data_IF_052500739008
#
_entry.id   IF_052500739008
#
_cell.length_a   1.000
_cell.length_b   1.000
_cell.length_c   1.000
_cell.angle_alpha   90.00
_cell.angle_beta   90.00
_cell.angle_gamma   90.00
#
_symmetry.space_group_name_H-M   'P 1'
#
loop_
_entity.id
_entity.type
_entity.pdbx_description
1 polymer ?
#
# COMPACT_ATOMS: atom_id res chain seq x y z
N UNK A 1 11.26 9.04 21.52
CA UNK A 1 10.36 8.18 20.81
C UNK A 1 10.65 7.29 20.26
N UNK A 2 10.79 6.31 19.87
CA UNK A 2 11.87 5.55 18.99
C UNK A 2 10.61 5.41 17.32
N UNK A 3 11.15 5.21 16.54
CA UNK A 3 10.30 5.10 15.17
C UNK A 3 11.33 3.67 14.40
N UNK A 4 10.26 2.28 14.70
CA UNK A 4 10.28 1.34 14.51
C UNK A 4 9.48 0.51 13.48
N UNK A 5 9.66 -0.09 12.05
CA UNK A 5 8.74 -0.15 11.28
C UNK A 5 9.28 -1.46 10.81
N UNK A 6 8.41 -2.51 10.55
CA UNK A 6 8.19 -3.76 10.31
C UNK A 6 7.73 -3.46 8.40
N UNK A 7 9.07 -3.89 7.90
CA UNK A 7 8.25 -4.12 6.22
C UNK A 7 7.61 -5.76 6.37
N UNK A 8 6.13 -5.92 5.96
CA UNK A 8 5.15 -7.15 6.06
C UNK A 8 4.97 -7.17 4.81
N UNK A 9 5.13 -8.65 4.12
CA UNK A 9 5.28 -8.63 2.98
C UNK A 9 4.20 -10.08 2.61
N UNK A 10 2.66 -10.28 2.23
CA UNK A 10 2.44 -11.23 1.63
C UNK A 10 3.04 -11.30 0.21
N UNK A 11 3.09 -13.06 0.24
CA UNK A 11 3.78 -13.11 -1.48
C UNK A 11 3.24 -14.64 -1.55
N UNK A 12 3.39 -14.90 -2.96
CA UNK A 12 3.27 -16.09 -3.42
C UNK A 12 4.46 -16.72 -3.84
N UNK A 13 5.59 -16.70 -3.25
CA UNK A 13 7.00 -16.82 -3.71
C UNK A 13 7.76 -16.47 -4.46
N UNK A 14 7.65 -15.57 -4.69
CA UNK A 14 8.34 -14.78 -5.93
C UNK A 14 8.10 -13.39 -5.90
N UNK A 15 9.07 -12.82 -5.18
CA UNK A 15 9.12 -11.20 -5.34
C UNK A 15 10.13 -10.87 -6.24
N UNK A 16 9.60 -9.67 -7.39
CA UNK A 16 9.73 -9.02 -8.31
C UNK A 16 11.43 -8.78 -8.20
N UNK A 17 12.48 -8.85 -8.89
CA UNK A 17 13.53 -8.30 -9.05
C UNK A 17 13.82 -7.03 -8.45
N UNK A 18 12.56 -6.03 -9.56
CA UNK A 18 12.66 -4.26 -8.79
C UNK A 18 12.30 -4.26 -7.43
N UNK A 19 11.17 -4.79 -6.97
CA UNK A 19 11.01 -5.00 -5.07
C UNK A 19 12.17 -5.30 -4.62
N UNK A 20 12.72 -6.55 -5.07
CA UNK A 20 14.00 -6.92 -4.20
C UNK A 20 15.21 -6.03 -4.41
N UNK A 21 15.55 -5.69 -5.45
CA UNK A 21 16.66 -4.12 -5.44
C UNK A 21 16.34 -3.03 -4.77
N UNK A 22 14.68 -2.56 -4.43
CA UNK A 22 14.33 -1.72 -3.94
C UNK A 22 14.76 -1.53 -2.82
N UNK A 23 14.11 -3.09 -2.26
CA UNK A 23 14.05 -3.02 -0.52
C UNK A 23 15.92 -2.83 0.29
N UNK A 24 16.47 -3.63 -0.59
CA UNK A 24 17.98 -3.48 -0.46
C UNK A 24 18.72 -2.35 -0.37
N UNK A 25 17.95 -1.38 -1.79
CA UNK A 25 18.26 0.15 -1.41
C UNK A 25 17.94 0.93 -0.10
N UNK A 26 16.14 0.40 0.15
CA UNK A 26 15.67 1.06 1.22
C UNK A 26 16.57 0.38 2.57
N UNK A 27 17.60 -0.47 2.78
CA UNK A 27 17.95 -1.12 3.97
C UNK A 27 18.99 0.07 4.22
N UNK A 28 20.02 0.17 3.07
CA UNK A 28 21.28 0.99 2.95
C UNK A 28 21.00 2.28 3.19
N UNK A 29 19.80 2.73 2.40
CA UNK A 29 19.11 4.33 2.76
C UNK A 29 18.42 4.84 4.45
N UNK A 30 17.94 4.00 4.76
CA UNK A 30 17.33 3.67 6.47
C UNK A 30 18.61 3.36 7.46
N UNK A 31 19.54 2.75 6.72
CA UNK A 31 20.95 2.89 7.86
C UNK A 31 21.20 3.91 8.17
N UNK A 32 21.21 5.02 7.21
CA UNK A 32 22.16 6.12 7.17
C UNK A 32 21.40 7.68 6.96
N UNK A 33 20.62 7.19 7.09
CA UNK A 33 19.38 8.39 6.49
C UNK A 33 18.30 8.69 7.99
N UNK A 34 18.35 9.69 9.32
CA UNK A 34 16.96 9.26 9.61
C UNK A 34 15.87 9.88 8.84
N UNK A 35 15.34 9.47 9.18
CA UNK A 35 13.47 10.09 9.31
C UNK A 35 12.97 10.79 10.05
N UNK A 36 13.08 10.94 11.47
CA UNK A 36 13.01 12.20 11.93
C UNK A 36 14.51 12.62 12.69
N UNK A 37 15.16 13.90 12.90
CA UNK A 37 16.31 13.71 12.99
C UNK A 37 16.21 13.85 14.83
N UNK A 38 15.15 14.46 15.24
CA UNK A 38 14.59 14.46 17.07
C UNK A 38 14.97 13.14 17.25
N UNK A 39 14.91 12.00 16.36
CA UNK A 39 14.69 10.59 16.93
C UNK A 39 15.73 9.79 17.43
N UNK A 40 15.82 9.57 18.86
CA UNK A 40 17.28 8.87 19.29
C UNK A 40 17.12 7.23 18.40
N UNK A 41 16.30 6.70 18.28
CA UNK A 41 16.54 5.46 17.84
C UNK A 41 15.14 5.05 16.49
N UNK A 42 15.94 4.34 15.59
CA UNK A 42 15.24 3.99 14.39
C UNK A 42 15.60 2.51 13.98
N UNK A 43 14.53 1.86 13.70
CA UNK A 43 14.92 0.59 13.47
C UNK A 43 13.73 -0.24 12.43
N UNK A 44 14.36 -0.77 11.19
CA UNK A 44 14.02 -1.43 10.15
C UNK A 44 13.94 -3.30 10.48
N UNK A 45 13.05 -3.57 10.02
CA UNK A 45 12.75 -5.22 10.16
C UNK A 45 11.67 -5.57 9.57
N UNK A 46 12.02 -7.33 8.93
CA UNK A 46 11.19 -7.45 7.76
C UNK A 46 10.39 -8.89 7.91
N UNK A 47 9.18 -8.75 7.61
CA UNK A 47 8.01 -10.35 7.66
C UNK A 47 7.86 -10.44 6.32
N UNK A 48 8.35 -11.76 5.87
CA UNK A 48 7.51 -12.38 4.26
C UNK A 48 6.11 -13.64 5.31
N UNK A 49 4.99 -13.84 4.13
CA UNK A 49 4.34 -14.75 4.43
C UNK A 49 4.00 -15.40 3.42
N UNK A 50 4.41 -16.59 3.06
CA UNK A 50 4.40 -17.34 1.85
C UNK A 50 3.56 -17.72 1.98
N UNK A 51 2.69 -18.23 0.67
CA UNK A 51 1.57 -19.28 0.33
C UNK A 51 0.18 -19.33 1.20
N UNK A 52 -0.25 -18.01 1.67
CA UNK A 52 -1.65 -17.97 2.14
C UNK A 52 -2.53 -16.95 0.98
N UNK A 53 -3.56 -17.11 1.48
CA UNK A 53 -4.49 -16.50 0.71
C UNK A 53 -4.45 -14.71 0.98
N UNK A 54 -4.28 -14.04 0.11
CA UNK A 54 -3.77 -12.41 0.55
C UNK A 54 -4.71 -11.95 1.78
N UNK A 55 -5.72 -12.01 2.12
CA UNK A 55 -6.75 -11.38 3.05
C UNK A 55 -5.73 -12.08 4.69
N UNK A 56 -5.57 -13.31 4.16
CA UNK A 56 -5.22 -14.36 5.56
C UNK A 56 -3.95 -13.86 5.91
N UNK A 57 -2.56 -13.59 4.74
CA UNK A 57 -1.41 -13.06 4.98
C UNK A 57 -1.23 -11.79 5.47
N UNK A 58 -2.59 -10.92 5.27
CA UNK A 58 -1.84 -9.45 5.65
C UNK A 58 -2.54 -9.66 7.48
N UNK A 59 -3.43 -10.72 7.79
CA UNK A 59 -4.28 -10.51 9.22
C UNK A 59 -2.94 -11.44 9.67
N UNK A 60 -2.39 -12.21 9.25
CA UNK A 60 -1.01 -13.14 9.69
C UNK A 60 0.02 -12.35 10.39
N UNK A 61 -0.04 -10.95 9.20
CA UNK A 61 0.98 -10.39 9.07
C UNK A 61 0.94 -9.53 10.35
N UNK A 62 0.04 -8.88 10.35
CA UNK A 62 -0.36 -8.14 11.44
C UNK A 62 -0.36 -8.51 12.55
N UNK A 63 -0.71 -9.80 13.22
CA UNK A 63 -0.82 -10.57 14.34
C UNK A 63 0.59 -10.49 15.08
N UNK A 64 1.74 -10.98 13.80
CA UNK A 64 2.96 -11.05 14.28
C UNK A 64 3.87 -9.75 14.62
N UNK A 65 3.32 -8.65 13.49
CA UNK A 65 3.46 -7.50 14.36
C UNK A 65 3.20 -6.96 15.49
N UNK A 66 1.80 -6.94 15.75
CA UNK A 66 1.14 -7.08 17.22
C UNK A 66 1.73 -6.98 18.39
N UNK A 67 2.77 -9.25 18.14
CA UNK A 67 3.51 -9.17 18.88
C UNK A 67 4.74 -8.75 19.42
N UNK A 68 4.65 -7.67 18.36
CA UNK A 68 6.56 -6.97 18.79
C UNK A 68 6.12 -6.00 19.15
N UNK A 69 6.11 -5.95 20.91
CA UNK A 69 5.76 -4.38 21.57
C UNK A 69 6.34 -3.33 20.99
N UNK A 70 7.80 -3.40 20.78
CA UNK A 70 8.88 -2.61 19.90
C UNK A 70 8.85 -1.91 19.06
N UNK A 71 7.40 -2.97 18.22
CA UNK A 71 7.14 -1.97 16.60
C UNK A 71 6.67 -1.02 16.60
N UNK A 72 6.55 0.17 16.18
CA UNK A 72 5.59 1.14 16.12
C UNK A 72 4.79 1.70 14.68
N UNK A 73 5.13 1.01 13.85
CA UNK A 73 4.82 1.34 12.47
C UNK A 73 4.74 0.10 11.82
N UNK A 74 3.84 -0.87 10.66
CA UNK A 74 3.39 -1.57 9.80
C UNK A 74 3.84 -0.96 8.06
N UNK A 75 4.79 -1.27 7.40
CA UNK A 75 4.82 -1.22 6.12
C UNK A 75 4.25 -2.21 5.23
N UNK A 76 3.06 -2.11 4.83
CA UNK A 76 2.64 -3.23 3.39
C UNK A 76 3.33 -2.95 2.53
N UNK A 77 4.17 -3.63 1.55
CA UNK A 77 4.66 -3.84 0.44
C UNK A 77 4.36 -5.33 0.04
N UNK A 78 3.60 -4.66 -1.33
CA UNK A 78 3.26 -6.31 -2.57
C UNK A 78 4.56 -6.96 -2.88
N UNK A 79 5.01 -7.85 -2.82
CA UNK A 79 6.01 -8.56 -3.93
C UNK A 79 6.31 -7.99 -5.53
N UNK A 80 5.48 -7.36 -6.03
CA UNK A 80 5.68 -6.41 -7.55
C UNK A 80 5.99 -5.37 -7.21
N UNK A 81 5.98 -4.80 -5.93
CA UNK A 81 6.16 -2.87 -6.19
C UNK A 81 7.70 -2.51 -5.98
N UNK A 82 8.27 -1.52 -7.07
CA UNK A 82 9.58 -1.01 -7.38
C UNK A 82 9.03 0.39 -6.45
N UNK A 83 9.91 0.89 -5.91
CA UNK A 83 9.65 2.29 -5.20
C UNK A 83 11.74 2.73 -4.85
N UNK A 84 11.64 4.40 -5.04
CA UNK A 84 12.48 5.16 -4.29
C UNK A 84 13.12 4.53 -2.70
N UNK A 85 14.35 5.03 -2.77
CA UNK A 85 14.63 5.00 -1.63
C UNK A 85 14.65 5.66 -0.61
N UNK A 86 14.25 6.60 -0.83
CA UNK A 86 13.40 7.92 0.55
C UNK A 86 12.17 7.77 0.47
N UNK A 87 11.25 6.73 -0.17
CA UNK A 87 9.30 6.84 -0.06
C UNK A 87 8.98 6.57 1.70
N UNK A 88 9.69 5.70 1.82
CA UNK A 88 9.38 5.85 3.60
C UNK A 88 9.65 6.78 4.52
N UNK A 89 10.77 7.41 4.18
CA UNK A 89 11.00 8.78 4.76
C UNK A 89 10.03 9.82 4.67
N UNK A 90 9.39 9.94 3.28
CA UNK A 90 8.40 10.85 2.60
C UNK A 90 7.39 10.78 3.64
N UNK A 91 6.57 9.03 3.27
CA UNK A 91 5.33 9.40 4.01
C UNK A 91 5.41 9.45 5.49
N UNK A 92 6.71 8.52 6.35
CA UNK A 92 6.26 8.65 7.76
C UNK A 92 6.57 9.83 8.27
N UNK A 93 7.34 11.29 7.62
CA UNK A 93 7.35 12.75 7.68
C UNK A 93 5.75 13.09 7.80
N UNK A 94 5.13 13.10 7.12
CA UNK A 94 3.67 13.23 7.19
C UNK A 94 2.79 12.84 8.57
N UNK A 95 3.37 12.12 9.20
CA UNK A 95 3.01 11.99 10.79
C UNK A 95 1.54 11.81 11.40
N UNK A 96 0.93 10.88 10.30
CA UNK A 96 -0.48 10.43 9.46
C UNK A 96 -0.49 9.34 9.86
N UNK A 97 -1.37 8.27 11.03
CA UNK A 97 -1.69 7.14 11.56
C UNK A 97 -2.26 6.12 10.30
N UNK A 98 -2.40 6.39 9.10
CA UNK A 98 -2.42 5.83 8.28
C UNK A 98 -2.03 6.75 6.67
N UNK A 99 -1.08 6.36 5.98
CA UNK A 99 -0.39 6.52 4.89
C UNK A 99 -0.18 6.14 3.51
N UNK A 100 -0.95 6.07 2.71
CA UNK A 100 -0.55 4.83 1.62
C UNK A 100 0.08 5.86 0.50
N UNK A 101 0.17 5.15 -0.52
CA UNK A 101 0.86 5.75 -1.96
C UNK A 101 -0.53 5.32 -2.96
N UNK A 102 -0.83 6.07 -4.09
CA UNK A 102 -1.81 5.60 -5.48
C UNK A 102 -0.77 5.15 -6.18
N UNK A 103 -0.60 4.00 -6.30
CA UNK A 103 0.11 3.74 -7.62
C UNK A 103 -1.23 2.79 -8.68
N UNK A 104 -0.93 2.56 -9.85
CA UNK A 104 -1.29 2.29 -11.17
C UNK A 104 -1.84 0.89 -10.98
N UNK A 105 -3.14 0.29 -10.99
CA UNK A 105 -3.24 -1.42 -11.47
C UNK A 105 -2.14 -2.05 -12.40
N UNK A 106 -2.02 -3.23 -11.84
CA UNK A 106 -0.97 -4.03 -13.39
C UNK A 106 -1.74 -4.56 -14.47
N UNK A 107 -2.82 -4.24 -14.90
CA UNK A 107 -3.80 -4.63 -15.91
C UNK A 107 -4.50 -3.47 -16.21
N UNK A 108 -4.71 -3.03 -18.22
CA UNK A 108 -5.81 -2.52 -18.55
C UNK A 108 -7.12 -2.29 -18.00
N UNK A 109 -7.39 -0.96 -17.71
CA UNK A 109 -6.99 0.15 -18.13
C UNK A 109 -6.56 0.94 -16.81
N UNK A 110 -4.99 0.21 -16.45
CA UNK A 110 -4.52 0.87 -15.32
C UNK A 110 -4.57 1.85 -14.65
N UNK A 111 -6.05 1.89 -14.11
CA UNK A 111 -6.56 2.74 -13.19
C UNK A 111 -6.05 2.64 -11.69
N UNK A 112 -5.89 4.04 -11.41
CA UNK A 112 -5.12 3.74 -9.50
C UNK A 112 -6.11 3.19 -8.70
N UNK A 113 -5.26 2.98 -7.66
CA UNK A 113 -6.08 2.02 -6.45
C UNK A 113 -6.50 2.78 -5.64
N UNK A 114 -6.44 4.38 -5.63
CA UNK A 114 -7.47 5.02 -4.39
C UNK A 114 -8.46 5.57 -4.96
N UNK A 115 -9.65 5.87 -3.96
CA UNK A 115 -10.69 5.89 -4.08
C UNK A 115 -10.91 7.47 -3.47
N UNK A 116 -11.52 8.42 -4.08
CA UNK A 116 -12.01 9.65 -3.08
C UNK A 116 -13.00 9.13 -2.30
N UNK A 117 -12.65 10.33 -1.55
CA UNK A 117 -13.66 10.09 0.00
C UNK A 117 -15.32 10.20 -0.12
N UNK A 118 -15.70 10.76 -1.28
CA UNK A 118 -17.11 10.43 -1.63
C UNK A 118 -17.40 9.70 -2.52
N UNK A 119 -16.15 8.34 -2.71
CA UNK A 119 -16.27 7.36 -3.48
C UNK A 119 -16.80 7.54 -4.89
N UNK A 120 -17.07 8.47 -5.42
CA UNK A 120 -17.19 8.40 -6.81
C UNK A 120 -16.78 8.29 -7.74
N UNK A 121 -14.97 8.76 -7.75
CA UNK A 121 -13.94 8.33 -8.91
C UNK A 121 -13.03 8.06 -8.04
N UNK A 122 -11.72 7.39 -8.67
CA UNK A 122 -10.32 7.00 -8.35
C UNK A 122 -9.76 8.72 -8.47
N UNK A 123 -8.66 8.68 -7.15
CA UNK A 123 -7.81 10.01 -6.80
C UNK A 123 -6.75 9.36 -8.23
N UNK A 124 -6.60 10.33 -8.78
CA UNK A 124 -5.86 11.14 -9.77
C UNK A 124 -4.32 11.85 -9.20
N UNK A 125 -3.19 10.67 -8.93
CA UNK A 125 -2.00 11.29 -8.69
C UNK A 125 -0.94 11.96 -10.39
N UNK A 126 -0.95 13.34 -10.28
CA UNK A 126 -0.42 13.64 -11.74
C UNK A 126 0.93 14.74 -11.00
N UNK A 127 1.61 15.21 -12.32
CA UNK A 127 2.65 15.76 -11.92
C UNK A 127 2.34 17.30 -11.03
N UNK A 128 0.96 17.58 -11.20
CA UNK A 128 1.02 19.17 -10.58
C UNK A 128 0.27 18.89 -9.26
N UNK A 129 -0.38 17.62 -8.39
CA UNK A 129 -0.65 17.24 -7.42
C UNK A 129 0.27 17.05 -6.49
N UNK A 130 0.39 17.49 -5.60
CA UNK A 130 1.57 17.62 -3.91
C UNK A 130 0.80 17.05 -3.10
N UNK A 131 1.33 17.06 -1.86
CA UNK A 131 1.10 16.68 -0.56
C UNK A 131 0.27 15.32 -0.07
N UNK A 132 -1.47 15.35 0.73
CA UNK A 132 -1.65 14.42 1.46
C UNK A 132 -3.46 14.93 0.58
N UNK A 133 -3.65 14.14 0.07
CA UNK A 133 -5.67 13.55 0.04
C UNK A 133 -5.94 12.76 1.00
N UNK A 134 -7.38 13.10 0.82
CA UNK A 134 -8.00 12.22 2.30
C UNK A 134 -8.52 10.77 0.89
N UNK A 135 -8.86 9.61 1.17
CA UNK A 135 -8.89 8.84 0.33
C UNK A 135 -10.26 8.09 1.16
N UNK A 136 -11.18 7.28 0.83
CA UNK A 136 -12.20 6.47 1.20
C UNK A 136 -11.32 5.14 1.41
N UNK A 137 -10.53 4.78 0.72
CA UNK A 137 -9.63 3.55 0.89
C UNK A 137 -8.42 3.81 -0.25
N UNK A 138 -7.64 2.99 -0.30
CA UNK A 138 -6.34 2.51 -1.05
C UNK A 138 -5.97 1.27 -0.79
N UNK A 139 -5.29 1.11 -1.88
CA UNK A 139 -4.36 -0.66 -1.95
C UNK A 139 -3.50 -0.56 -1.10
N UNK A 140 -3.12 -1.90 -0.70
CA UNK A 140 -2.12 -2.05 0.14
C UNK A 140 -0.64 -2.12 -0.16
N UNK A 141 -0.45 -2.31 -1.52
CA UNK A 141 0.65 -2.48 -2.46
C UNK A 141 2.28 -1.27 -2.00
N UNK A 142 1.73 -0.38 -1.11
CA UNK A 142 2.55 0.66 -0.27
C UNK A 142 1.81 1.06 0.73
N UNK A 143 1.70 0.77 1.84
CA UNK A 143 1.41 1.96 3.03
C UNK A 143 0.98 1.60 3.90
N UNK A 144 1.65 2.68 4.66
CA UNK A 144 2.18 2.83 5.63
C UNK A 144 1.30 3.22 7.01
N UNK A 145 1.26 2.47 8.11
CA UNK A 145 0.05 2.30 9.19
C UNK A 145 0.64 1.96 10.49
N UNK A 146 0.40 3.11 11.66
CA UNK A 146 0.77 2.49 12.81
C UNK A 146 -0.01 1.92 13.49
N UNK A 147 0.68 1.62 14.66
CA UNK A 147 0.27 0.35 15.44
C UNK A 147 -1.10 0.65 16.14
N UNK A 148 -1.71 1.64 16.48
CA UNK A 148 -2.76 2.00 17.28
C UNK A 148 -4.16 1.91 16.43
N UNK A 149 -3.64 2.25 15.12
CA UNK A 149 -4.80 1.30 13.74
C UNK A 149 -5.16 0.23 14.06
N UNK A 150 -3.68 -0.26 14.07
CA UNK A 150 -4.49 -2.10 14.29
C UNK A 150 -5.25 -2.68 15.76
N UNK A 151 -4.51 -1.83 16.69
CA UNK A 151 -4.87 -2.34 18.20
C UNK A 151 -6.34 -1.97 17.75
N UNK A 152 -7.42 -0.76 17.19
CA UNK A 152 -8.52 -0.50 17.36
C UNK A 152 -9.29 -0.90 16.06
N UNK A 153 -8.60 -1.69 15.46
CA UNK A 153 -9.24 -2.20 14.36
C UNK A 153 -9.62 -3.84 15.10
N UNK A 154 -10.90 -4.14 14.80
CA UNK A 154 -11.26 -5.32 15.32
C UNK A 154 -11.27 -6.43 14.00
N UNK A 155 -10.72 -7.89 14.22
CA UNK A 155 -10.45 -8.78 13.66
C UNK A 155 -12.04 -9.37 13.25
N UNK A 156 -12.17 -9.89 12.25
CA UNK A 156 -11.07 -9.54 10.90
C UNK A 156 -10.78 -8.55 10.42
N UNK A 157 -9.60 -8.00 10.40
CA UNK A 157 -9.13 -6.62 10.20
C UNK A 157 -9.67 -6.89 8.16
N UNK A 158 -9.20 -7.78 7.65
CA UNK A 158 -8.93 -7.77 5.43
C UNK A 158 -10.06 -8.52 5.57
N UNK A 159 -11.54 -8.73 5.95
CA UNK A 159 -12.14 -9.54 5.47
C UNK A 159 -12.94 -9.28 4.26
N UNK A 160 -12.99 -10.28 3.55
CA UNK A 160 -13.60 -10.15 1.74
C UNK A 160 -14.83 -9.96 2.09
N UNK A 161 -16.07 -8.80 1.54
CA UNK A 161 -17.23 -8.56 2.11
C UNK A 161 -17.75 -8.86 0.48
N UNK A 162 -19.50 -9.75 0.75
CA UNK A 162 -20.16 -9.72 -0.76
C UNK A 162 -21.28 -8.38 -0.52
N UNK A 163 -20.90 -7.61 -2.17
CA UNK A 163 -21.43 -6.84 -2.48
C UNK A 163 -22.72 -6.88 -3.02
N UNK A 164 -23.74 -6.74 -2.22
CA UNK A 164 -25.54 -7.59 -3.14
C UNK A 164 -26.27 -6.43 -4.10
N UNK A 165 -25.75 -5.34 -4.10
CA UNK A 165 -25.79 -4.43 -5.09
C UNK A 165 -24.81 -4.51 -6.34
N UNK A 166 -23.82 -4.47 -6.44
CA UNK A 166 -22.75 -4.61 -7.43
C UNK A 166 -22.52 -5.99 -7.75
N UNK A 167 -23.55 -7.18 -7.05
CA UNK A 167 -23.20 -8.63 -7.36
C UNK A 167 -21.63 -9.35 -7.15
N UNK A 168 -20.65 -8.72 -6.42
CA UNK A 168 -19.28 -8.91 -6.75
C UNK A 168 -18.64 -8.65 -5.07
N UNK A 169 -17.28 -9.34 -4.86
CA UNK A 169 -16.80 -9.28 -3.78
C UNK A 169 -16.12 -7.70 -3.76
N UNK A 170 -15.95 -7.29 -2.38
CA UNK A 170 -14.87 -6.88 -2.16
C UNK A 170 -13.11 -6.97 -2.21
N UNK A 171 -12.50 -6.12 -2.05
CA UNK A 171 -11.38 -6.76 -2.11
C UNK A 171 -10.84 -6.63 -0.39
N UNK A 172 -9.52 -7.00 -0.07
CA UNK A 172 -9.62 -7.20 1.29
C UNK A 172 -9.43 -5.46 2.40
N UNK A 173 -8.70 -4.76 1.40
CA UNK A 173 -8.13 -2.95 1.58
C UNK A 173 -9.45 -2.53 1.89
N UNK A 174 -10.73 -2.67 1.03
CA UNK A 174 -12.03 -1.88 1.31
C UNK A 174 -12.37 -1.86 2.93
N UNK A 175 -12.18 -3.13 3.64
CA UNK A 175 -13.11 -3.40 4.73
C UNK A 175 -12.30 -2.68 5.68
N UNK A 176 -10.99 -3.22 5.40
CA UNK A 176 -9.86 -2.26 6.72
C UNK A 176 -10.12 -1.04 6.29
N UNK A 177 -10.45 -0.10 5.12
CA UNK A 177 -10.29 1.36 5.61
C UNK A 177 -11.73 1.61 5.91
N UNK A 178 -12.78 1.23 5.66
CA UNK A 178 -13.91 1.63 6.52
C UNK A 178 -14.00 1.18 7.36
N UNK A 179 -13.05 0.19 8.51
CA UNK A 179 -13.42 -0.13 10.01
C UNK A 179 -12.73 0.90 10.10
N UNK A 180 -11.26 1.15 9.93
CA UNK A 180 -10.26 1.88 10.50
C UNK A 180 -11.24 3.39 10.40
N UNK A 181 -12.03 4.08 9.88
CA UNK A 181 -12.39 5.14 9.59
C UNK A 181 -13.66 5.07 10.45
N UNK A 182 -14.67 3.79 10.96
CA UNK A 182 -15.58 3.62 11.97
C UNK A 182 -14.80 4.20 13.71
N UNK A 183 -13.63 3.63 13.93
CA UNK A 183 -12.67 3.81 14.45
C UNK A 183 -11.91 5.10 14.94
N UNK A 184 -12.06 5.81 13.71
CA UNK A 184 -11.84 7.77 13.89
C UNK A 184 -10.46 7.61 13.18
N UNK A 185 -10.14 6.70 12.14
CA UNK A 185 -8.36 6.86 11.49
C UNK A 185 -8.81 7.48 10.22
N UNK A 186 -8.22 8.44 9.76
CA UNK A 186 -8.15 8.74 7.97
C UNK A 186 -7.11 7.86 7.54
N UNK A 187 -7.65 8.07 5.95
CA UNK A 187 -6.21 7.12 5.10
C UNK A 187 -5.90 8.39 4.24
N UNK A 188 -4.59 8.67 4.47
CA UNK A 188 -4.06 9.74 3.55
C UNK A 188 -3.39 8.88 2.21
N UNK A 189 -3.98 9.87 0.90
CA UNK A 189 -3.14 9.67 0.12
C UNK A 189 -1.56 10.35 -0.45
N UNK A 190 -0.46 10.13 0.03
CA UNK A 190 0.65 11.00 -0.29
C UNK A 190 0.91 10.82 -1.75
N UNK A 191 0.58 12.42 -2.30
CA UNK A 191 1.29 12.09 -3.88
C UNK A 191 2.48 12.04 -4.30
N UNK A 192 3.35 12.94 -3.13
CA UNK A 192 4.93 12.92 -3.49
C UNK A 192 5.37 11.56 -3.16
N UNK A 193 5.09 10.86 -2.30
CA UNK A 193 5.67 9.31 -2.05
C UNK A 193 4.62 8.41 -3.43
N UNK A 194 3.55 9.03 -3.73
CA UNK A 194 2.90 7.93 -4.63
C UNK A 194 3.64 8.09 -5.86
N UNK A 195 4.24 9.47 -6.12
CA UNK A 195 5.21 9.15 -7.56
C UNK A 195 6.91 8.72 -7.35
N UNK A 196 6.91 8.13 -6.34
CA UNK A 196 7.99 7.33 -6.08
C UNK A 196 8.08 5.88 -6.21
N UNK A 197 6.57 5.31 -6.51
CA UNK A 197 6.28 3.68 -6.52
C UNK A 197 5.43 3.92 -8.25
N UNK A 198 5.95 2.47 -8.14
CA UNK A 198 5.21 1.98 -9.19
C UNK A 198 5.24 0.42 -9.33
N UNK A 199 4.37 -0.43 -9.84
CA UNK A 199 3.31 -1.45 -9.92
C UNK A 199 4.66 -2.30 -11.15
N UNK A 200 4.76 -3.43 -10.47
CA UNK A 200 5.64 -4.33 -11.62
C UNK A 200 4.54 -5.39 -11.81
N UNK A 201 4.24 -5.35 -13.30
CA UNK A 201 3.43 -6.46 -14.00
C UNK A 201 4.39 -6.88 -15.37
N UNK A 202 4.00 -7.05 -16.46
CA UNK A 202 4.75 -7.27 -17.85
C UNK A 202 5.44 -5.87 -18.06
N UNK A 203 4.90 -5.02 -17.70
CA UNK A 203 6.01 -3.79 -17.37
C UNK A 203 5.70 -3.00 -16.31
N UNK A 204 6.38 -1.82 -16.30
CA UNK A 204 6.23 -1.39 -14.51
C UNK A 204 5.21 -0.27 -15.06
N UNK A 205 3.81 -0.37 -14.72
CA UNK A 205 3.01 0.31 -14.43
C UNK A 205 3.33 1.91 -13.95
N UNK A 206 3.65 2.94 -14.13
CA UNK A 206 3.80 4.28 -13.41
C UNK A 206 2.87 5.30 -13.31
N UNK A 207 2.34 6.01 -12.67
CA UNK A 207 1.69 7.64 -12.49
C UNK A 207 1.82 8.09 -13.44
N UNK A 208 2.55 8.61 -14.01
CA UNK A 208 2.60 9.10 -15.40
C UNK A 208 2.68 8.61 -16.82
N UNK A 209 2.37 7.53 -17.11
CA UNK A 209 2.38 6.99 -18.09
C UNK A 209 0.70 6.61 -18.57
N UNK A 210 0.72 7.12 -20.11
CA UNK A 210 -0.55 6.93 -20.37
C UNK A 210 -1.12 5.42 -20.98
N UNK A 211 -2.24 5.01 -20.30
CA UNK A 211 -2.39 3.58 -20.98
C UNK A 211 -3.51 3.77 -21.41
N UNK A 212 -3.10 3.51 -22.87
CA UNK A 212 -4.69 3.65 -23.47
C UNK A 212 -5.07 2.23 -23.51
N UNK A 213 -6.70 1.95 -23.36
CA UNK A 213 -7.50 1.17 -23.12
C UNK A 213 -6.85 -0.05 -24.79
N UNK A 214 -6.70 -0.88 -24.28
CA UNK A 214 -6.65 -1.75 -25.54
C UNK A 214 -7.81 -1.68 -26.35
N UNK A 215 -7.75 -1.76 -27.19
CA UNK A 215 -8.69 -1.66 -28.35
C UNK A 215 -9.46 -3.18 -28.76
N UNK A 216 -11.04 -3.09 -28.39
CA UNK A 216 -11.41 -4.21 -28.35
C UNK A 216 -10.85 -5.22 -29.35
N UNK A 217 -10.61 -6.24 -28.94
CA UNK A 217 -9.60 -7.33 -29.98
C UNK A 217 -11.63 -7.94 -30.92
N UNK A 218 -11.49 -7.38 -31.94
CA UNK A 218 -12.50 -8.05 -32.80
C UNK A 218 -12.48 -9.42 -32.63
N UNK A 219 -13.47 -9.83 -31.98
CA UNK A 219 -13.77 -11.63 -32.04
C UNK A 219 -13.09 -12.55 -33.61
N UNK A 220 -12.60 -13.27 -33.56
CA UNK A 220 -12.31 -13.86 -34.87
C UNK A 220 -13.35 -14.40 -35.48
N UNK A 221 -14.30 -14.70 -35.04
CA UNK A 221 -16.21 -15.12 -35.41
C UNK A 221 -17.19 -14.24 -35.92
N UNK A 222 -16.39 -13.02 -36.70
CA UNK A 222 -17.19 -12.60 -37.40
C UNK A 222 -17.80 -13.35 -38.65
N UNK A 223 -18.96 -14.54 -38.53
CA UNK A 223 -19.20 -14.92 -39.68
C UNK A 223 -20.65 -15.32 -38.82
#
# INVERSE_FOLDING_TARGET
>A
MAFRVIVAMPSTGFVRSATAFSLARLVAYFAQVRVFPEIAEQALDFQLLEGSGISAGRESLVEQFLANSQATHLLFIDEDMGFNVDTLHVMARRRQPIVACNYRMRHPPAEFTAMRIDGTARIQTTQDVSGLEEAYYAGFGFALIAREVFEAVAVPRFAIEWIAQAKTYTTEDHPFYRRAREAGFRCWIDHDASKRVYHVGTLPYRWDMDYAPLAPQESPDGK
#
